data_IF_034490565343
#
_entry.id   IF_034490565343
#
_cell.length_a   1.000
_cell.length_b   1.000
_cell.length_c   1.000
_cell.angle_alpha   90.00
_cell.angle_beta   90.00
_cell.angle_gamma   90.00
#
_symmetry.space_group_name_H-M   'P 1'
#
loop_
_entity.id
_entity.type
_entity.pdbx_description
1 polymer ?
#
# COMPACT_ATOMS: atom_id res chain seq x y z
N UNK A 1 -39.18 -2.88 21.37
CA UNK A 1 -38.54 -3.09 20.24
C UNK A 1 -37.15 -3.40 20.23
N UNK A 2 -37.05 -4.92 20.00
CA UNK A 2 -35.40 -5.43 20.45
C UNK A 2 -34.99 -5.53 18.79
N UNK A 3 -33.68 -4.15 19.06
CA UNK A 3 -33.37 -4.42 17.10
C UNK A 3 -32.19 -5.81 17.28
N UNK A 4 -32.62 -6.42 16.32
CA UNK A 4 -31.81 -7.92 15.83
C UNK A 4 -30.26 -7.03 14.67
N UNK A 5 -29.72 -6.87 16.08
CA UNK A 5 -28.17 -5.87 15.51
C UNK A 5 -27.37 -7.08 15.04
N UNK A 6 -27.36 -8.50 15.03
CA UNK A 6 -26.29 -9.32 14.64
C UNK A 6 -26.34 -9.07 13.22
N UNK A 7 -26.93 -9.09 12.19
CA UNK A 7 -26.92 -8.51 10.56
C UNK A 7 -26.00 -7.88 10.24
N UNK A 8 -26.11 -6.56 11.65
CA UNK A 8 -25.41 -5.38 11.09
C UNK A 8 -23.62 -5.52 11.49
N UNK A 9 -23.36 -6.52 12.49
CA UNK A 9 -22.03 -6.85 13.43
C UNK A 9 -21.26 -7.52 11.84
N UNK A 10 -22.06 -8.83 11.49
CA UNK A 10 -21.59 -9.69 10.49
C UNK A 10 -21.54 -8.60 8.95
N UNK A 11 -22.46 -7.84 8.22
CA UNK A 11 -22.20 -7.13 7.36
C UNK A 11 -21.06 -5.93 7.62
N UNK A 12 -20.85 -5.64 8.81
CA UNK A 12 -19.64 -4.50 8.98
C UNK A 12 -18.15 -5.23 8.97
N UNK A 13 -17.82 -6.28 9.61
CA UNK A 13 -17.08 -6.68 10.09
C UNK A 13 -16.49 -7.29 8.49
N UNK A 14 -17.43 -8.17 7.86
CA UNK A 14 -16.79 -8.62 6.67
C UNK A 14 -16.55 -7.32 5.46
N UNK A 15 -17.27 -5.97 5.46
CA UNK A 15 -16.93 -5.27 4.83
C UNK A 15 -15.96 -4.54 4.78
N UNK A 16 -15.56 -4.40 6.19
CA UNK A 16 -14.17 -3.48 6.72
C UNK A 16 -12.80 -4.69 6.38
N UNK A 17 -13.44 -5.85 6.71
CA UNK A 17 -11.96 -7.29 5.86
C UNK A 17 -11.85 -6.88 4.54
N UNK A 18 -12.75 -6.95 3.56
CA UNK A 18 -13.22 -6.82 2.97
C UNK A 18 -12.14 -5.81 1.81
N UNK A 19 -12.69 -4.28 2.64
CA UNK A 19 -11.52 -3.28 2.33
C UNK A 19 -10.31 -3.54 2.59
N UNK A 20 -9.57 -4.26 3.65
CA UNK A 20 -8.24 -4.37 4.28
C UNK A 20 -7.76 -5.24 4.14
N UNK A 21 -8.17 -6.13 2.92
CA UNK A 21 -7.58 -7.06 2.10
C UNK A 21 -7.05 -6.27 0.66
N UNK A 22 -8.61 -5.58 0.63
CA UNK A 22 -8.31 -5.02 -1.19
C UNK A 22 -7.15 -4.00 -1.16
N UNK A 23 -7.05 -3.30 0.47
CA UNK A 23 -5.85 -2.00 0.11
C UNK A 23 -4.52 -2.54 0.99
N UNK A 24 -4.17 -3.69 1.49
CA UNK A 24 -3.27 -4.70 1.99
C UNK A 24 -2.73 -5.21 0.99
N UNK A 25 -3.39 -6.20 0.09
CA UNK A 25 -2.48 -7.23 -1.27
C UNK A 25 -1.31 -6.20 -1.86
N UNK A 26 -1.93 -5.01 -2.53
CA UNK A 26 -0.75 -3.90 -3.14
C UNK A 26 0.45 -3.87 -2.27
N UNK A 27 0.04 -3.81 -0.98
CA UNK A 27 1.07 -3.24 -0.33
C UNK A 27 2.08 -4.69 0.34
N UNK A 28 1.48 -5.84 0.58
CA UNK A 28 2.49 -6.73 0.59
C UNK A 28 3.14 -7.22 -0.25
N UNK A 29 2.52 -7.09 -1.84
CA UNK A 29 3.28 -7.72 -2.74
C UNK A 29 4.39 -6.19 -3.56
N UNK A 30 4.04 -5.39 -2.80
CA UNK A 30 5.24 -4.42 -2.89
C UNK A 30 6.26 -4.04 -2.27
N UNK A 31 6.62 -4.69 -0.74
CA UNK A 31 7.34 -4.63 0.02
C UNK A 31 8.27 -6.40 -0.13
N UNK A 32 7.31 -7.31 -0.77
CA UNK A 32 7.86 -9.14 -0.60
C UNK A 32 8.09 -8.76 -1.87
N UNK A 33 8.14 -8.53 -3.08
CA UNK A 33 8.65 -8.42 -4.71
C UNK A 33 9.05 -7.69 -4.81
N UNK A 34 8.16 -6.39 -5.37
CA UNK A 34 8.55 -5.19 -6.15
C UNK A 34 10.02 -4.20 -5.87
N UNK A 35 9.56 -4.32 -4.54
CA UNK A 35 10.96 -3.52 -3.60
C UNK A 35 11.78 -4.38 -3.59
N UNK A 36 12.26 -4.89 -3.15
CA UNK A 36 13.36 -6.12 -3.52
C UNK A 36 14.04 -6.00 -4.59
N UNK A 37 13.33 -6.09 -5.73
CA UNK A 37 13.46 -6.14 -7.18
C UNK A 37 13.95 -5.18 -7.48
N UNK A 38 13.69 -3.88 -7.15
CA UNK A 38 14.17 -2.70 -7.77
C UNK A 38 15.43 -2.43 -6.69
N UNK A 39 15.45 -2.48 -5.66
CA UNK A 39 16.69 -2.97 -4.98
C UNK A 39 18.47 -3.01 -5.50
N UNK A 40 17.80 -4.57 -5.61
CA UNK A 40 18.67 -5.51 -6.99
C UNK A 40 19.16 -4.61 -7.28
N UNK A 41 18.46 -4.00 -8.50
CA UNK A 41 18.90 -3.33 -9.66
C UNK A 41 19.55 -1.90 -9.32
N UNK A 42 19.42 -1.45 -8.30
CA UNK A 42 20.54 -0.08 -7.55
C UNK A 42 21.51 -0.68 -6.82
N UNK A 43 21.98 -1.63 -7.10
CA UNK A 43 23.28 -2.32 -6.28
C UNK A 43 24.71 -1.87 -6.78
N UNK A 44 25.65 -1.90 -6.40
CA UNK A 44 26.70 -1.21 -6.84
C UNK A 44 27.30 -1.71 -8.16
N UNK A 45 26.65 -2.87 -8.81
CA UNK A 45 27.26 -3.24 -10.07
C UNK A 45 25.83 -2.30 -11.33
N UNK A 46 25.39 -1.28 -10.80
CA UNK A 46 24.35 -0.94 -11.89
C UNK A 46 24.83 -0.35 -13.14
N UNK A 47 24.49 -0.97 -14.25
CA UNK A 47 24.81 -0.88 -15.38
C UNK A 47 23.47 0.46 -15.88
N UNK A 48 23.68 0.99 -17.07
CA UNK A 48 22.32 1.96 -17.59
C UNK A 48 21.42 1.34 -17.91
N UNK A 49 21.66 -0.24 -18.33
CA UNK A 49 20.11 -0.86 -18.46
C UNK A 49 19.09 -1.46 -17.32
N UNK A 50 20.17 -1.51 -15.84
CA UNK A 50 19.18 -2.04 -15.39
C UNK A 50 18.88 -0.70 -14.23
N UNK A 51 19.54 0.32 -14.41
CA UNK A 51 19.03 1.57 -14.04
C UNK A 51 17.73 1.83 -14.63
N UNK A 52 17.93 2.10 -16.07
CA UNK A 52 16.66 2.28 -16.48
C UNK A 52 15.56 1.31 -16.73
N UNK A 53 15.87 -0.32 -16.40
CA UNK A 53 14.85 -0.72 -15.91
C UNK A 53 14.29 -0.81 -14.57
N UNK A 54 15.18 -0.52 -13.24
CA UNK A 54 14.70 0.09 -12.48
C UNK A 54 13.37 1.55 -12.27
N UNK A 55 13.88 2.09 -12.99
CA UNK A 55 12.96 3.64 -13.34
C UNK A 55 11.64 2.93 -14.03
N UNK A 56 11.82 2.07 -15.13
CA UNK A 56 10.64 1.67 -15.59
C UNK A 56 9.34 1.19 -14.88
N UNK A 57 10.30 0.48 -13.38
CA UNK A 57 9.24 -0.02 -12.70
C UNK A 57 8.52 1.07 -11.48
N UNK A 58 9.77 2.26 -11.18
CA UNK A 58 9.49 3.11 -10.67
C UNK A 58 8.29 4.05 -11.26
N UNK A 59 8.59 4.33 -12.24
CA UNK A 59 7.61 5.57 -13.34
C UNK A 59 5.89 4.77 -12.63
N UNK A 60 5.48 3.95 -12.21
CA UNK A 60 4.33 3.69 -11.55
C UNK A 60 4.58 3.35 -10.07
N UNK A 61 3.48 4.70 -9.63
CA UNK A 61 3.67 4.51 -8.12
C UNK A 61 3.21 3.88 -7.36
N UNK A 62 3.11 3.59 -6.58
CA UNK A 62 2.43 3.08 -5.23
C UNK A 62 0.81 3.43 -5.19
N UNK A 63 -0.12 2.64 -5.14
CA UNK A 63 -1.40 3.90 -5.22
C UNK A 63 -1.56 4.61 -4.26
N UNK A 64 -0.72 4.27 -2.86
CA UNK A 64 -0.87 5.41 -1.92
C UNK A 64 0.03 5.75 -1.79
N UNK A 65 1.20 6.15 -2.69
CA UNK A 65 2.19 6.76 -2.86
C UNK A 65 2.06 7.59 -4.18
N UNK A 66 1.09 7.97 -4.81
CA UNK A 66 0.63 8.83 -6.42
C UNK A 66 1.86 10.05 -6.08
N UNK A 67 2.41 9.78 -7.56
CA UNK A 67 3.14 11.06 -7.48
C UNK A 67 2.52 12.60 -7.94
N UNK A 68 1.40 12.48 -8.02
CA UNK A 68 0.33 13.54 -8.53
C UNK A 68 -0.19 14.08 -7.53
N UNK A 69 0.23 13.72 -5.94
CA UNK A 69 0.06 13.66 -5.08
C UNK A 69 0.76 15.29 -4.22
N UNK A 70 -0.30 16.50 -3.75
CA UNK A 70 0.43 17.18 -3.25
C UNK A 70 0.72 17.70 -1.73
N UNK A 71 2.06 16.80 -1.73
CA UNK A 71 3.12 17.01 -0.09
C UNK A 71 4.42 18.09 -0.79
N UNK A 72 4.66 18.68 0.48
CA UNK A 72 5.88 19.44 -0.28
C UNK A 72 7.21 18.31 -0.40
N UNK A 73 7.31 16.98 0.23
CA UNK A 73 8.00 15.83 -0.48
C UNK A 73 7.70 15.12 -1.95
N UNK A 74 6.84 15.25 -2.74
CA UNK A 74 6.48 15.31 -4.24
C UNK A 74 6.76 16.17 -4.85
N UNK A 75 7.25 17.91 -4.04
CA UNK A 75 7.16 18.17 -4.83
C UNK A 75 9.09 18.10 -5.80
N UNK A 76 9.07 18.51 -6.94
CA UNK A 76 10.32 17.88 -7.37
C UNK A 76 10.49 16.70 -8.63
N UNK A 77 9.18 15.75 -7.68
CA UNK A 77 9.58 14.31 -8.66
C UNK A 77 9.08 14.25 -10.00
N UNK A 78 7.74 14.91 -10.04
CA UNK A 78 7.43 15.45 -11.58
C UNK A 78 8.35 15.90 -12.49
N UNK A 79 9.48 16.65 -12.39
CA UNK A 79 10.95 16.89 -12.83
C UNK A 79 11.53 15.57 -12.93
N UNK A 80 11.90 15.42 -12.16
CA UNK A 80 12.38 13.79 -12.25
C UNK A 80 12.31 12.62 -13.26
N UNK A 81 10.74 12.87 -13.08
CA UNK A 81 9.89 11.91 -13.60
C UNK A 81 10.23 12.64 -15.48
N UNK A 82 9.72 13.76 -15.80
CA UNK A 82 10.18 13.84 -16.83
C UNK A 82 11.34 14.00 -17.45
N UNK A 83 12.10 14.30 -16.78
CA UNK A 83 13.40 13.90 -17.61
C UNK A 83 14.28 12.95 -17.63
N UNK A 84 13.70 11.46 -16.85
CA UNK A 84 14.22 10.35 -16.94
C UNK A 84 13.02 9.88 -18.06
N UNK A 85 11.92 9.89 -18.13
CA UNK A 85 10.52 9.49 -19.46
C UNK A 85 11.87 10.62 -20.87
N UNK A 86 11.97 11.45 -21.01
CA UNK A 86 12.53 11.99 -21.40
C UNK A 86 13.79 11.70 -22.60
N UNK A 87 14.92 10.84 -21.39
CA UNK A 87 16.01 10.18 -21.93
C UNK A 87 15.80 8.58 -21.90
N UNK A 88 14.42 8.63 -21.36
CA UNK A 88 13.92 6.91 -22.31
C UNK A 88 13.34 6.69 -23.45
N UNK A 89 12.89 8.25 -23.91
CA UNK A 89 12.18 8.63 -25.18
C UNK A 89 13.55 8.47 -26.24
N UNK A 90 14.31 9.40 -25.85
CA UNK A 90 15.94 9.71 -26.66
C UNK A 90 16.71 8.69 -26.66
N UNK A 91 16.38 7.42 -26.40
CA UNK A 91 17.54 6.28 -25.78
C UNK A 91 18.42 7.22 -25.42
N UNK A 92 18.80 7.75 -23.92
CA UNK A 92 20.12 8.11 -23.83
C UNK A 92 20.13 7.29 -22.37
N UNK A 93 21.97 7.18 -21.74
CA UNK A 93 22.62 6.54 -21.07
C UNK A 93 21.99 7.01 -19.66
N UNK A 94 21.98 6.26 -18.57
CA UNK A 94 21.09 6.69 -16.98
C UNK A 94 22.80 6.39 -16.76
N UNK A 95 23.22 7.08 -15.40
CA UNK A 95 24.37 7.11 -15.10
C UNK A 95 24.51 7.11 -13.77
N UNK A 96 25.34 6.27 -12.82
CA UNK A 96 25.90 5.77 -11.36
C UNK A 96 24.93 7.56 -10.69
N UNK A 97 25.01 8.84 -10.92
CA UNK A 97 24.50 10.19 -10.31
C UNK A 97 22.94 9.82 -10.51
N UNK A 98 22.41 9.10 -11.65
CA UNK A 98 20.75 8.65 -11.50
C UNK A 98 20.40 7.92 -10.32
N UNK A 99 21.55 7.07 -9.61
CA UNK A 99 20.66 6.03 -8.40
C UNK A 99 20.43 6.67 -6.88
N UNK A 100 20.77 7.92 -7.02
CA UNK A 100 20.20 8.87 -6.00
C UNK A 100 18.80 9.16 -6.53
N UNK A 101 18.43 9.40 -7.50
CA UNK A 101 16.91 9.74 -7.66
C UNK A 101 15.90 8.58 -7.58
N UNK A 102 16.71 7.28 -8.51
CA UNK A 102 16.04 6.36 -8.09
C UNK A 102 15.69 5.70 -7.02
N UNK A 103 16.52 6.04 -5.80
CA UNK A 103 16.40 5.77 -4.25
C UNK A 103 15.27 6.18 -3.82
N UNK A 104 15.36 7.79 -4.02
CA UNK A 104 14.10 8.93 -4.04
C UNK A 104 12.93 8.29 -3.99
N UNK A 105 12.67 8.09 -5.40
CA UNK A 105 11.26 7.49 -5.99
C UNK A 105 11.17 5.74 -5.30
N UNK A 106 11.73 4.86 -5.27
CA UNK A 106 12.06 4.12 -4.13
C UNK A 106 11.59 3.92 -3.59
N UNK A 107 12.49 5.05 -2.42
CA UNK A 107 11.63 5.31 -0.87
C UNK A 107 10.13 6.01 -0.86
N UNK A 108 9.53 6.54 -1.50
CA UNK A 108 8.31 6.47 -2.12
C UNK A 108 7.29 5.52 -1.87
N UNK A 109 7.48 5.00 -3.10
CA UNK A 109 6.95 3.46 -3.09
C UNK A 109 7.09 2.38 -1.78
N UNK A 110 8.27 2.54 -0.97
CA UNK A 110 7.92 2.03 0.39
C UNK A 110 7.24 2.63 1.32
N UNK A 111 7.36 3.88 1.23
CA UNK A 111 6.15 4.65 2.13
C UNK A 111 4.96 4.60 1.81
N UNK A 112 4.38 4.30 0.67
CA UNK A 112 3.19 3.84 -0.15
C UNK A 112 2.57 2.62 0.54
N UNK A 113 3.62 1.63 0.38
CA UNK A 113 3.46 0.32 0.81
C UNK A 113 3.38 0.08 2.25
N UNK A 114 4.08 0.90 2.93
CA UNK A 114 4.14 0.71 4.50
C UNK A 114 2.83 1.10 4.97
N UNK A 115 2.27 2.54 4.17
CA UNK A 115 0.89 3.20 4.47
C UNK A 115 0.09 2.28 4.14
N UNK A 116 -0.33 1.35 2.78
CA UNK A 116 -0.74 -0.03 2.99
C UNK A 116 -1.22 -0.64 3.47
N UNK A 117 -0.27 -1.30 4.13
CA UNK A 117 -0.11 -1.91 5.05
C UNK A 117 -0.66 -1.80 6.66
N UNK A 118 -0.22 -0.68 6.95
CA UNK A 118 -0.91 -0.26 8.11
C UNK A 118 -2.40 -0.10 7.86
N UNK A 119 -3.10 0.72 7.35
CA UNK A 119 -4.45 0.59 6.61
C UNK A 119 -5.08 -0.68 6.29
N UNK A 120 -4.44 -1.58 6.26
CA UNK A 120 -4.83 -2.88 6.20
C UNK A 120 -4.71 -3.23 7.75
N UNK A 121 -3.80 -3.53 8.68
CA UNK A 121 -4.10 -4.22 9.85
C UNK A 121 -4.76 -3.30 11.15
N UNK A 122 -5.52 -1.84 10.39
CA UNK A 122 -6.55 -1.27 10.92
C UNK A 122 -7.82 -1.49 10.58
N UNK A 123 -7.85 -2.05 9.41
CA UNK A 123 -9.23 -2.40 8.79
C UNK A 123 -9.63 -3.89 9.48
N UNK A 124 -8.51 -4.80 9.44
CA UNK A 124 -8.59 -6.16 10.14
C UNK A 124 -9.19 -5.90 11.80
N UNK A 125 -8.22 -4.72 12.40
CA UNK A 125 -8.50 -4.70 13.68
C UNK A 125 -10.09 -4.36 14.24
N UNK A 126 -10.70 -2.99 13.00
CA UNK A 126 -12.16 -2.80 13.17
C UNK A 126 -13.36 -4.22 12.64
N UNK A 127 -12.71 -5.31 11.63
CA UNK A 127 -13.26 -6.17 11.64
C UNK A 127 -13.23 -7.39 12.72
N UNK A 128 -11.96 -7.39 13.65
CA UNK A 128 -12.30 -8.55 15.02
C UNK A 128 -13.14 -7.67 15.83
N UNK A 129 -13.06 -6.58 15.76
CA UNK A 129 -13.80 -5.28 16.73
C UNK A 129 -15.15 -5.32 16.31
N UNK A 130 -15.67 -5.90 15.48
CA UNK A 130 -17.23 -6.13 14.79
C UNK A 130 -17.39 -7.86 15.00
N UNK A 131 -16.62 -8.37 15.22
CA UNK A 131 -17.17 -9.89 15.60
C UNK A 131 -16.89 -10.02 17.09
N UNK A 132 -16.23 -9.35 17.80
CA UNK A 132 -16.14 -9.44 19.12
C UNK A 132 -17.53 -8.60 19.83
N UNK A 133 -18.10 -7.73 18.83
CA UNK A 133 -19.20 -7.18 18.95
C UNK A 133 -20.66 -8.11 19.37
N UNK A 134 -20.53 -9.10 17.73
CA UNK A 134 -21.48 -10.13 17.55
C UNK A 134 -21.62 -11.04 19.19
N UNK A 135 -19.97 -11.43 19.29
CA UNK A 135 -19.66 -12.32 20.36
C UNK A 135 -20.52 -12.20 21.51
N UNK A 136 -20.60 -10.95 22.03
CA UNK A 136 -21.48 -10.49 23.28
C UNK A 136 -22.77 -10.23 23.23
N UNK A 137 -23.30 -10.10 21.84
CA UNK A 137 -24.58 -9.71 21.51
C UNK A 137 -25.16 -10.93 21.46
N UNK A 138 -24.36 -12.32 20.76
CA UNK A 138 -24.56 -13.36 21.18
C UNK A 138 -24.74 -14.36 22.81
N UNK A 139 -23.94 -13.82 23.95
CA UNK A 139 -23.97 -14.46 25.56
C UNK A 139 -25.43 -13.60 25.57
N UNK A 140 -25.28 -12.23 25.54
CA UNK A 140 -26.40 -11.46 26.23
C UNK A 140 -27.65 -11.84 25.92
N UNK A 141 -27.98 -12.25 24.36
CA UNK A 141 -29.33 -12.46 24.11
C UNK A 141 -29.53 -13.68 24.67
N UNK A 142 -28.32 -15.23 24.75
CA UNK A 142 -28.41 -15.94 25.24
C UNK A 142 -29.20 -16.27 27.09
N UNK A 143 -28.31 -15.14 27.59
CA UNK A 143 -28.34 -15.21 29.25
C UNK A 143 -29.72 -14.58 28.96
N UNK A 144 -30.25 -13.54 28.67
CA UNK A 144 -31.69 -12.91 28.99
C UNK A 144 -32.74 -14.07 28.57
N UNK A 145 -32.92 -15.01 27.54
CA UNK A 145 -33.78 -16.24 27.63
C UNK A 145 -33.53 -17.05 28.44
N UNK A 146 -32.44 -17.36 29.11
CA UNK A 146 -32.33 -18.15 30.54
C UNK A 146 -32.78 -17.84 31.37
N UNK A 147 -33.22 -16.48 32.02
CA UNK A 147 -33.67 -16.08 33.33
C UNK A 147 -34.94 -14.79 32.77
N UNK A 148 -36.54 -15.43 32.52
CA UNK A 148 -37.43 -14.47 32.28
C UNK A 148 -37.70 -13.91 32.63
#
# INVERSE_FOLDING_TARGET
MKFDDRKIYVYFSIAVLVAGILFGLPGIYSKMVTEPAIEKLLTQDADSQKLKQAYIILRNPHIFAGYDRFDEAGAGIEYILKEFDNRVAEQKEFTTNDILYLELLLQRRQQGSDLSIKTMIYFVLLSVLGVIGLLIEKKTSKNYESNP
#
